data_IF_478770301353
#
_entry.id   IF_478770301353
#
_cell.length_a   1.000
_cell.length_b   1.000
_cell.length_c   1.000
_cell.angle_alpha   90.00
_cell.angle_beta   90.00
_cell.angle_gamma   90.00
#
_symmetry.space_group_name_H-M   'P 1'
#
loop_
_entity.id
_entity.type
_entity.pdbx_description
1 polymer ?
#
# COMPACT_ATOMS: atom_id res chain seq x y z
N UNK A 1 -10.61 -14.84 -1.00
CA UNK A 1 -10.95 -13.66 -1.06
C UNK A 1 -10.26 -12.55 -0.21
N UNK A 2 -9.35 -13.13 0.65
CA UNK A 2 -8.20 -12.10 1.43
C UNK A 2 -7.40 -12.09 0.82
N UNK A 3 -6.36 -12.90 0.03
CA UNK A 3 -5.35 -12.31 -0.70
C UNK A 3 -5.51 -11.22 -1.58
N UNK A 4 -6.49 -11.21 -2.47
CA UNK A 4 -7.34 -10.25 -3.26
C UNK A 4 -7.44 -8.92 -2.24
N UNK A 5 -8.01 -8.72 -1.53
CA UNK A 5 -8.14 -7.67 -0.70
C UNK A 5 -6.62 -7.62 -0.21
N UNK A 6 -5.76 -8.13 0.28
CA UNK A 6 -4.61 -7.82 0.59
C UNK A 6 -3.85 -7.29 -0.25
N UNK A 7 -3.57 -8.24 -1.47
CA UNK A 7 -2.55 -7.37 -2.34
C UNK A 7 -3.24 -5.90 -3.05
N UNK A 8 -4.90 -5.53 -2.94
CA UNK A 8 -5.49 -4.63 -3.31
C UNK A 8 -5.17 -3.20 -2.79
N UNK A 9 -4.72 -3.66 -0.90
CA UNK A 9 -4.17 -2.70 -0.08
C UNK A 9 -3.15 -1.85 -0.50
N UNK A 10 -2.11 -2.45 -0.77
CA UNK A 10 -0.84 -1.97 -1.28
C UNK A 10 -1.01 -1.32 -2.15
N UNK A 11 -1.78 -1.84 -3.49
CA UNK A 11 -2.09 -0.66 -4.80
C UNK A 11 -2.38 0.29 -4.47
N UNK A 12 -3.66 0.06 -3.55
CA UNK A 12 -4.26 1.26 -2.86
C UNK A 12 -3.63 2.64 -2.75
N UNK A 13 -2.66 2.16 -1.41
CA UNK A 13 -2.03 2.53 -0.50
C UNK A 13 -1.10 3.48 -1.63
N UNK A 14 -0.28 2.79 -2.57
CA UNK A 14 0.51 3.00 -3.65
C UNK A 14 0.04 4.10 -4.40
N UNK A 15 -1.32 4.12 -4.73
CA UNK A 15 -2.06 4.86 -5.69
C UNK A 15 -2.65 5.93 -4.98
N UNK A 16 -2.89 6.06 -4.05
CA UNK A 16 -3.12 7.39 -2.71
C UNK A 16 -2.03 8.35 -2.65
N UNK A 17 -0.55 7.41 -2.37
CA UNK A 17 0.62 8.65 -2.44
C UNK A 17 1.15 9.17 -3.43
N UNK A 18 0.47 8.72 -4.79
CA UNK A 18 0.99 9.17 -6.35
C UNK A 18 -0.32 10.36 -6.49
N UNK A 19 -1.37 10.31 -5.94
CA UNK A 19 -2.39 11.70 -6.18
C UNK A 19 -2.22 12.19 -5.02
N UNK A 20 -2.73 11.60 -4.21
CA UNK A 20 -3.22 12.85 -2.87
C UNK A 20 -1.11 13.20 -2.67
N UNK A 21 0.02 12.40 -3.13
CA UNK A 21 0.94 13.48 -2.32
C UNK A 21 1.52 12.14 -1.13
N UNK A 22 2.98 12.17 -0.84
CA UNK A 22 3.63 11.14 -0.07
C UNK A 22 3.44 11.31 1.66
N UNK A 23 2.48 12.65 2.32
CA UNK A 23 1.54 12.59 3.37
C UNK A 23 0.81 11.54 3.71
N UNK A 24 0.02 11.29 2.34
CA UNK A 24 -0.74 9.91 2.71
C UNK A 24 -0.15 9.25 3.55
N UNK A 25 -0.44 8.70 4.52
CA UNK A 25 -0.15 6.94 4.82
C UNK A 25 -1.26 6.78 5.47
N UNK A 26 -1.57 5.06 5.34
CA UNK A 26 -2.31 3.93 6.03
C UNK A 26 -2.53 4.46 8.05
N UNK A 27 -3.78 4.83 7.95
CA UNK A 27 -3.98 5.25 9.45
C UNK A 27 -4.75 3.70 9.80
N UNK A 28 -5.21 2.49 9.37
CA UNK A 28 -5.95 1.74 9.43
C UNK A 28 -6.19 0.81 8.34
N UNK A 29 -6.39 -0.45 8.17
CA UNK A 29 -6.78 -1.37 7.40
C UNK A 29 -7.91 -2.91 7.97
N UNK A 30 -8.96 -2.58 7.23
CA UNK A 30 -9.77 -4.23 7.79
C UNK A 30 -10.00 -4.46 6.13
N UNK A 31 -10.25 -6.12 6.51
CA UNK A 31 -10.49 -7.14 5.47
C UNK A 31 -11.30 -7.64 5.92
N UNK A 32 -12.19 -8.34 5.40
CA UNK A 32 -13.23 -9.48 5.03
C UNK A 32 -13.71 -10.07 3.77
N UNK A 33 -14.54 -10.90 4.17
CA UNK A 33 -14.44 -11.82 3.27
C UNK A 33 -15.45 -10.94 1.53
N UNK A 34 -16.25 -10.88 2.09
CA UNK A 34 -16.69 -9.36 1.72
C UNK A 34 -16.55 -7.94 1.43
N UNK A 35 -16.04 -7.41 2.06
CA UNK A 35 -15.61 -6.22 2.26
C UNK A 35 -13.91 -5.84 2.47
N UNK A 36 -13.82 -4.43 2.16
CA UNK A 36 -12.35 -4.09 3.04
C UNK A 36 -12.29 -2.84 2.53
N UNK A 37 -11.22 -1.76 4.25
CA UNK A 37 -11.36 -0.70 3.91
C UNK A 37 -10.67 -0.19 4.39
N UNK A 38 -9.53 0.70 3.75
CA UNK A 38 -8.47 1.29 4.16
C UNK A 38 -8.25 2.74 4.56
N UNK A 39 -7.97 3.15 5.56
CA UNK A 39 -8.40 4.31 6.28
C UNK A 39 -6.80 4.89 6.20
N UNK A 40 -7.07 6.54 5.63
CA UNK A 40 -5.36 7.27 5.06
C UNK A 40 -5.62 8.44 5.79
N UNK A 41 -4.25 9.00 6.64
CA UNK A 41 -4.04 10.13 6.76
C UNK A 41 -4.03 11.40 5.92
N UNK A 42 -5.44 12.28 5.38
CA UNK A 42 -5.18 12.98 4.97
C UNK A 42 -5.71 14.23 5.40
N UNK A 43 -5.43 15.71 4.77
CA UNK A 43 -5.89 16.54 5.62
C UNK A 43 -6.98 17.26 5.62
N UNK A 44 -7.75 16.62 4.27
CA UNK A 44 -9.46 17.40 3.99
C UNK A 44 -10.00 15.71 3.40
N UNK A 45 -11.48 15.70 3.25
CA UNK A 45 -12.59 15.10 2.57
C UNK A 45 -11.66 15.25 0.87
N UNK A 46 -11.38 13.91 0.23
CA UNK A 46 -11.57 13.21 -0.84
C UNK A 46 -12.56 14.16 -2.29
N UNK A 47 -11.67 14.80 -2.88
CA UNK A 47 -13.07 15.31 -4.22
C UNK A 47 -13.28 14.28 -4.79
N UNK A 48 -13.86 14.04 -5.77
CA UNK A 48 -14.64 13.13 -6.55
C UNK A 48 -13.90 13.07 -7.69
N UNK A 49 -12.85 13.85 -8.66
CA UNK A 49 -11.89 13.56 -9.23
C UNK A 49 -10.76 12.79 -8.58
N UNK A 50 -10.25 13.01 -7.01
CA UNK A 50 -9.13 12.65 -6.86
C UNK A 50 -9.48 11.17 -6.75
N UNK A 51 -11.30 10.65 -5.63
CA UNK A 51 -11.96 10.01 -5.77
C UNK A 51 -11.59 8.64 -7.46
N UNK A 52 -11.53 9.29 -8.32
CA UNK A 52 -11.62 8.81 -9.58
C UNK A 52 -10.24 8.48 -10.08
N UNK A 53 -9.20 9.34 -9.50
CA UNK A 53 -7.99 8.99 -10.06
C UNK A 53 -7.38 8.48 -9.10
N UNK A 54 -7.52 7.74 -8.14
CA UNK A 54 -7.22 6.43 -7.73
C UNK A 54 -7.89 5.33 -7.75
N UNK A 55 -8.77 5.48 -8.32
CA UNK A 55 -9.96 4.12 -8.62
C UNK A 55 -9.00 3.45 -10.04
N UNK A 56 -8.87 4.75 -11.31
CA UNK A 56 -8.04 4.74 -12.41
C UNK A 56 -6.83 4.27 -12.33
N UNK A 57 -5.56 4.56 -11.46
CA UNK A 57 -4.27 3.77 -11.34
C UNK A 57 -4.34 2.56 -10.59
N UNK A 58 -5.09 2.33 -9.68
CA UNK A 58 -5.52 1.27 -9.07
C UNK A 58 -5.95 0.01 -10.23
N UNK A 59 -6.88 0.42 -10.92
CA UNK A 59 -7.37 -0.77 -11.58
C UNK A 59 -6.49 -0.62 -12.82
N UNK A 60 -5.52 0.29 -13.28
CA UNK A 60 -4.31 0.22 -13.88
C UNK A 60 -3.09 -0.50 -13.73
N UNK A 61 -2.91 -0.66 -11.79
CA UNK A 61 -1.98 -1.87 -11.76
C UNK A 61 -2.41 -3.32 -11.59
N UNK A 62 -4.00 -3.21 -11.69
CA UNK A 62 -4.53 -4.63 -11.68
C UNK A 62 -3.80 -5.07 -13.09
N UNK A 63 -4.47 -4.33 -14.27
CA UNK A 63 -4.43 -4.99 -15.78
C UNK A 63 -3.13 -4.86 -16.07
N UNK A 64 -2.04 -4.01 -15.02
CA UNK A 64 -0.78 -4.59 -16.11
C UNK A 64 -0.15 -5.90 -15.11
N UNK A 65 -0.75 -6.91 -14.45
CA UNK A 65 -0.69 -7.93 -13.96
C UNK A 65 1.05 -7.88 -13.13
N UNK A 66 1.31 -7.12 -12.31
CA UNK A 66 2.60 -7.07 -11.83
C UNK A 66 2.96 -7.71 -11.29
N UNK A 67 4.58 -8.16 -10.86
CA UNK A 67 4.73 -9.39 -10.31
C UNK A 67 4.44 -8.82 -8.86
N UNK A 68 4.12 -10.10 -8.18
CA UNK A 68 4.13 -9.64 -6.06
C UNK A 68 5.05 -10.49 -5.79
N UNK A 69 6.05 -9.96 -5.31
CA UNK A 69 7.35 -10.87 -4.66
C UNK A 69 7.69 -10.60 -3.16
N UNK A 70 8.48 -11.56 -2.46
CA UNK A 70 8.41 -11.39 -1.36
C UNK A 70 9.71 -11.59 -0.88
N UNK A 71 9.86 -11.22 -0.19
CA UNK A 71 11.93 -11.57 0.48
C UNK A 71 11.92 -11.38 1.87
N UNK A 72 12.99 -12.05 2.87
CA UNK A 72 13.59 -11.35 3.84
C UNK A 72 14.81 -10.91 3.80
N UNK A 73 14.65 -9.85 4.33
CA UNK A 73 15.89 -9.09 4.58
C UNK A 73 16.26 -8.26 5.63
N UNK A 74 17.82 -8.34 5.76
CA UNK A 74 17.74 -7.18 7.04
C UNK A 74 17.10 -6.08 7.07
N UNK A 75 16.63 -5.54 8.58
CA UNK A 75 16.21 -4.71 8.56
C UNK A 75 16.78 -3.23 8.09
N UNK A 76 18.09 -2.88 8.09
CA UNK A 76 18.63 -1.98 7.87
C UNK A 76 19.21 -1.96 6.69
N UNK A 77 19.68 -2.82 5.73
CA UNK A 77 19.91 -2.93 4.73
C UNK A 77 17.95 -2.80 3.86
N UNK A 78 17.38 -3.18 4.21
CA UNK A 78 15.52 -2.84 4.15
C UNK A 78 15.40 -1.15 3.95
N UNK A 79 15.42 -0.25 5.19
CA UNK A 79 15.08 1.00 5.36
C UNK A 79 16.14 1.94 4.41
N UNK A 80 17.15 1.52 4.19
CA UNK A 80 17.94 1.76 3.33
C UNK A 80 17.78 1.92 2.57
N UNK A 81 17.06 1.09 1.44
CA UNK A 81 16.74 0.70 0.13
C UNK A 81 15.76 1.33 -0.09
N UNK A 82 14.65 1.31 0.80
CA UNK A 82 13.22 1.69 0.39
C UNK A 82 12.61 2.67 1.45
N UNK A 83 13.47 2.68 2.21
CA UNK A 83 12.85 4.26 3.33
C UNK A 83 11.97 3.65 4.24
N UNK A 84 11.40 4.47 5.34
CA UNK A 84 10.84 4.28 5.75
C UNK A 84 9.00 3.70 5.60
N UNK A 85 8.40 3.84 4.33
CA UNK A 85 7.53 4.00 3.55
C UNK A 85 6.93 2.15 4.14
N UNK A 86 7.62 1.28 4.13
CA UNK A 86 8.03 -0.09 4.84
C UNK A 86 6.71 -0.29 5.84
N UNK A 87 6.78 1.10 6.49
CA UNK A 87 5.89 0.95 7.88
C UNK A 87 4.79 1.63 7.80
N UNK A 88 3.83 1.59 6.29
CA UNK A 88 2.48 1.95 6.57
C UNK A 88 1.69 1.10 7.31
N UNK A 89 2.22 0.01 7.56
CA UNK A 89 1.22 -1.20 7.94
C UNK A 89 1.90 -1.02 9.95
N UNK A 90 2.20 -0.08 9.70
CA UNK A 90 2.83 0.02 11.73
C UNK A 90 4.40 -0.54 11.49
N UNK A 91 5.21 -0.33 12.53
CA UNK A 91 6.33 -0.98 13.08
C UNK A 91 6.49 -2.08 13.37
N UNK A 92 7.33 -3.52 12.23
CA UNK A 92 7.43 -4.73 12.86
C UNK A 92 8.63 -5.15 13.75
N UNK A 93 8.94 -6.12 14.52
CA UNK A 93 9.79 -6.63 15.50
C UNK A 93 10.69 -7.33 14.50
N UNK A 94 11.77 -7.41 15.00
CA UNK A 94 12.73 -8.41 14.46
C UNK A 94 14.00 -7.81 13.68
N UNK A 95 15.24 -8.28 13.63
CA UNK A 95 16.70 -7.98 12.87
C UNK A 95 16.08 -8.37 11.30
N UNK A 96 15.25 -9.59 10.92
CA UNK A 96 14.71 -10.02 9.36
C UNK A 96 13.57 -9.69 9.52
N UNK A 97 13.13 -8.76 8.53
CA UNK A 97 11.87 -8.56 8.09
C UNK A 97 11.36 -8.61 6.86
N UNK A 98 9.72 -9.08 6.83
CA UNK A 98 9.25 -9.75 5.33
C UNK A 98 9.17 -8.75 4.80
N UNK A 99 9.67 -8.19 3.46
CA UNK A 99 9.02 -7.28 2.16
C UNK A 99 8.16 -7.89 1.67
N UNK A 100 7.21 -7.45 1.27
CA UNK A 100 6.11 -7.25 0.21
C UNK A 100 6.67 -6.32 -0.91
N UNK A 101 6.88 -6.62 -2.37
CA UNK A 101 6.98 -5.82 -3.26
C UNK A 101 5.72 -6.06 -4.58
N UNK A 102 5.29 -5.01 -4.88
CA UNK A 102 4.35 -4.94 -6.28
C UNK A 102 5.22 -4.21 -7.10
N UNK A 103 5.44 -5.19 -8.11
CA UNK A 103 6.17 -4.12 -9.59
C UNK A 103 7.57 -3.79 -8.98
N UNK A 104 8.52 -2.69 -9.52
CA UNK A 104 8.76 -1.91 -9.45
C UNK A 104 8.63 -0.73 -8.60
#
# INVERSE_FOLDING_TARGET
SLMRHHTSTHILIGAARRVLGEHAWQAGAAKDVEASRLDISHYRHLTVEEVKELERLACKVVTENLPVETAWTPRDEAERTYGYRLYQGGAVPGVLIRLVRIGN
#
